data_IF_848576240901
#
_entry.id   IF_848576240901
#
_cell.length_a   1.000
_cell.length_b   1.000
_cell.length_c   1.000
_cell.angle_alpha   90.00
_cell.angle_beta   90.00
_cell.angle_gamma   90.00
#
_symmetry.space_group_name_H-M   'P 1'
#
loop_
_entity.id
_entity.type
_entity.pdbx_description
1 polymer ?
#
# COMPACT_ATOMS: atom_id res chain seq x y z
N UNK A 1 -1.86 -24.43 10.45
CA UNK A 1 -1.70 -23.26 9.80
C UNK A 1 -0.38 -22.92 9.50
N UNK A 2 -0.43 -23.43 8.25
CA UNK A 2 1.39 -23.23 8.38
C UNK A 2 2.20 -22.06 7.74
N UNK A 3 3.23 -21.51 8.78
CA UNK A 3 3.95 -20.27 8.57
C UNK A 3 4.83 -20.42 7.45
N UNK A 4 4.80 -20.19 6.20
CA UNK A 4 5.51 -20.39 5.13
C UNK A 4 6.83 -19.65 4.76
N UNK A 5 6.73 -18.83 5.74
CA UNK A 5 8.40 -18.08 5.67
C UNK A 5 8.93 -18.51 6.82
N UNK A 6 9.07 -19.94 7.36
CA UNK A 6 9.33 -20.49 8.59
C UNK A 6 10.06 -21.52 7.97
N UNK A 7 10.99 -22.07 7.85
CA UNK A 7 11.88 -23.51 7.82
C UNK A 7 11.11 -24.59 8.84
N UNK A 8 11.73 -25.68 8.55
CA UNK A 8 11.53 -26.45 9.93
C UNK A 8 12.26 -26.63 10.81
N UNK A 9 13.26 -25.93 11.07
CA UNK A 9 14.19 -25.63 11.82
C UNK A 9 14.01 -24.17 12.64
N UNK A 10 12.71 -23.45 12.33
CA UNK A 10 12.14 -22.47 12.74
C UNK A 10 13.07 -21.39 12.17
N UNK A 11 13.61 -21.12 10.96
CA UNK A 11 14.37 -20.34 10.75
C UNK A 11 13.52 -19.29 9.48
N UNK A 12 13.79 -17.96 9.54
CA UNK A 12 13.22 -17.06 8.51
C UNK A 12 13.89 -17.12 6.54
N UNK A 13 13.23 -17.67 5.96
CA UNK A 13 13.21 -18.07 4.90
C UNK A 13 12.14 -17.22 3.74
N UNK A 14 12.80 -16.87 2.19
CA UNK A 14 11.82 -16.48 1.12
C UNK A 14 11.54 -17.68 0.80
N UNK A 15 10.43 -17.84 0.56
CA UNK A 15 9.79 -19.09 0.03
C UNK A 15 9.86 -19.43 -1.46
N UNK A 16 10.08 -20.32 -1.78
CA UNK A 16 10.71 -20.96 -3.32
C UNK A 16 9.64 -21.09 -4.21
N UNK A 17 9.04 -20.09 -5.79
CA UNK A 17 7.75 -19.84 -6.34
C UNK A 17 8.26 -20.90 -7.25
N UNK A 18 9.96 -21.23 -7.58
CA UNK A 18 9.85 -22.05 -9.33
C UNK A 18 9.01 -22.63 -9.83
N UNK A 19 8.62 -23.96 -9.02
CA UNK A 19 7.55 -24.43 -9.25
C UNK A 19 6.11 -23.83 -9.68
N UNK A 20 6.03 -22.79 -9.45
CA UNK A 20 4.53 -22.17 -9.61
C UNK A 20 4.39 -21.67 -11.06
N UNK A 21 3.40 -21.90 -10.90
CA UNK A 21 2.91 -20.71 -13.21
C UNK A 21 2.63 -19.34 -12.68
N UNK A 22 3.09 -18.77 -13.47
CA UNK A 22 2.98 -17.50 -13.82
C UNK A 22 1.57 -16.95 -13.81
N UNK A 23 0.89 -16.37 -12.69
CA UNK A 23 -0.94 -16.23 -13.38
C UNK A 23 -0.73 -14.35 -13.25
N UNK A 24 -1.84 -14.11 -13.49
CA UNK A 24 -2.58 -12.60 -13.32
C UNK A 24 -3.02 -12.85 -12.16
N UNK A 25 -2.86 -11.42 -11.57
CA UNK A 25 -2.76 -11.37 -9.74
C UNK A 25 -3.49 -9.86 -10.00
N UNK A 26 -3.82 -9.34 -8.96
CA UNK A 26 -4.15 -7.87 -8.48
C UNK A 26 -4.54 -7.60 -6.76
N UNK A 27 -4.03 -6.34 -6.68
CA UNK A 27 -4.14 -6.71 -4.99
C UNK A 27 -4.63 -5.03 -5.13
N UNK A 28 -5.28 -4.89 -3.54
CA UNK A 28 -6.33 -3.54 -3.26
C UNK A 28 -5.70 -3.41 -2.23
N UNK A 29 -5.43 -2.36 -2.05
CA UNK A 29 -4.75 -1.80 0.07
C UNK A 29 -5.39 -0.30 -0.40
N UNK A 30 -5.64 -0.33 1.00
CA UNK A 30 -5.92 1.10 1.34
C UNK A 30 -5.98 1.38 2.74
N UNK A 31 -5.65 2.79 3.48
CA UNK A 31 -5.48 3.54 4.23
C UNK A 31 -6.19 4.60 4.79
N UNK A 32 -5.53 5.40 5.90
CA UNK A 32 -6.57 6.75 6.15
C UNK A 32 -5.71 7.13 6.83
N UNK A 33 -5.08 8.74 6.35
CA UNK A 33 -4.28 9.88 6.97
C UNK A 33 -5.09 10.79 7.53
N UNK A 34 -5.57 10.52 9.09
CA UNK A 34 -6.56 11.38 10.37
C UNK A 34 -5.65 12.72 10.21
N UNK A 35 -6.53 13.77 10.30
CA UNK A 35 -5.74 14.81 10.27
C UNK A 35 -6.73 16.25 10.54
N UNK A 36 -6.80 16.93 10.11
CA UNK A 36 -7.58 18.50 10.51
C UNK A 36 -8.39 18.83 9.61
N UNK A 37 -9.75 19.49 9.37
CA UNK A 37 -10.30 20.17 8.55
C UNK A 37 -9.59 20.53 7.86
N UNK A 38 -8.95 21.60 8.47
CA UNK A 38 -7.93 23.23 8.18
C UNK A 38 -6.78 22.63 7.02
N UNK A 39 -6.41 20.87 7.34
CA UNK A 39 -5.10 20.63 6.47
C UNK A 39 -5.78 20.29 5.48
N UNK A 40 -7.23 19.43 5.22
CA UNK A 40 -7.67 18.78 3.94
C UNK A 40 -8.26 19.99 3.51
N UNK A 41 -8.14 20.94 3.94
CA UNK A 41 -8.58 22.60 2.98
C UNK A 41 -7.44 23.33 2.13
N UNK A 42 -6.11 23.04 2.97
CA UNK A 42 -5.07 23.53 2.25
C UNK A 42 -4.83 22.36 1.37
N UNK A 43 -4.64 21.01 1.54
CA UNK A 43 -4.79 20.14 0.21
C UNK A 43 -5.59 20.45 -0.43
N UNK A 44 -6.71 20.90 -0.90
CA UNK A 44 -7.45 20.89 -2.05
C UNK A 44 -7.18 22.08 -2.69
N UNK A 45 -6.33 23.63 -1.92
CA UNK A 45 -5.40 24.66 -2.69
C UNK A 45 -4.66 24.35 -2.70
N UNK A 46 -3.71 23.80 -2.75
CA UNK A 46 -2.33 23.75 -2.49
C UNK A 46 -1.61 24.35 -1.98
N UNK A 47 -1.82 24.50 -1.17
CA UNK A 47 -1.96 26.03 -0.03
C UNK A 47 -0.76 25.55 0.86
N UNK A 48 -0.05 24.03 0.59
CA UNK A 48 1.10 23.53 1.85
C UNK A 48 1.91 23.60 1.89
N UNK A 49 3.03 24.27 2.94
CA UNK A 49 4.48 24.91 2.72
C UNK A 49 5.39 24.09 1.56
N UNK A 50 5.21 23.07 1.18
CA UNK A 50 5.91 21.98 0.58
C UNK A 50 5.34 21.66 -1.25
N UNK A 51 4.25 22.09 -1.42
CA UNK A 51 3.86 22.72 -2.51
C UNK A 51 2.43 21.08 -2.75
N UNK A 52 2.31 20.33 -3.98
CA UNK A 52 1.23 19.82 -4.12
C UNK A 52 1.66 18.22 -3.49
N UNK A 53 0.91 18.20 -1.70
CA UNK A 53 0.95 16.85 -1.34
C UNK A 53 0.47 15.77 -1.89
N UNK A 54 -0.66 16.03 -2.55
CA UNK A 54 -1.25 14.98 -3.38
C UNK A 54 -0.68 14.12 -4.24
N UNK A 55 -0.11 14.95 -5.49
CA UNK A 55 1.04 14.36 -6.25
C UNK A 55 1.75 13.39 -5.58
N UNK A 56 2.57 14.50 -5.17
CA UNK A 56 3.96 14.23 -4.20
C UNK A 56 3.68 12.49 -3.58
N UNK A 57 2.59 12.41 -2.85
CA UNK A 57 2.22 11.12 -2.72
C UNK A 57 2.05 9.91 -3.58
N UNK A 58 1.11 10.74 -4.30
CA UNK A 58 0.42 9.42 -5.21
C UNK A 58 2.25 8.93 -5.74
N UNK A 59 2.93 10.00 -6.51
CA UNK A 59 4.35 9.24 -7.25
C UNK A 59 5.32 8.84 -6.05
N UNK A 60 5.63 8.68 -4.85
CA UNK A 60 5.65 8.18 -3.98
C UNK A 60 5.30 6.78 -3.81
N UNK A 61 4.17 6.46 -3.49
CA UNK A 61 3.64 5.46 -3.72
C UNK A 61 3.28 4.43 -4.12
N UNK A 62 4.16 4.75 -5.70
CA UNK A 62 4.18 4.08 -7.25
C UNK A 62 5.25 3.73 -7.00
N UNK A 63 6.34 4.36 -6.60
CA UNK A 63 7.62 4.21 -6.54
C UNK A 63 7.66 3.33 -5.66
N UNK A 64 7.33 3.07 -4.40
CA UNK A 64 7.57 2.31 -3.19
C UNK A 64 7.16 0.82 -3.35
N UNK A 65 5.69 0.60 -4.21
CA UNK A 65 4.89 -0.53 -4.78
C UNK A 65 6.37 -1.45 -5.92
N UNK A 66 7.51 -0.45 -6.71
CA UNK A 66 8.56 -0.98 -7.72
C UNK A 66 9.82 -1.71 -6.20
N UNK A 67 10.05 -0.85 -5.12
CA UNK A 67 10.91 -1.13 -4.20
C UNK A 67 10.12 -1.93 -2.72
N UNK A 68 9.32 -2.42 -3.45
CA UNK A 68 8.78 -3.28 -2.07
C UNK A 68 9.68 -4.80 -1.65
N UNK A 69 10.49 -5.49 -2.50
CA UNK A 69 12.06 -6.42 -2.06
C UNK A 69 12.72 -5.61 -1.52
N UNK A 70 13.12 -3.85 -1.40
CA UNK A 70 14.28 -3.88 -0.73
C UNK A 70 13.79 -3.61 0.56
N UNK A 71 12.50 -2.87 1.17
CA UNK A 71 11.69 -2.75 2.04
C UNK A 71 11.43 -3.53 3.14
N UNK A 72 10.89 -4.82 2.48
CA UNK A 72 9.98 -5.91 2.97
C UNK A 72 11.26 -7.00 2.77
N UNK A 73 12.68 -7.75 3.65
CA UNK A 73 13.26 -8.82 3.12
C UNK A 73 12.87 -9.57 2.55
N UNK A 74 12.12 -10.56 2.96
CA UNK A 74 11.29 -11.97 2.18
C UNK A 74 10.42 -11.48 1.21
N UNK A 75 10.27 -10.72 0.66
CA UNK A 75 9.54 -10.56 -0.98
C UNK A 75 10.17 -10.94 -1.75
N UNK A 76 9.97 -11.33 -2.74
CA UNK A 76 10.25 -11.36 -4.29
C UNK A 76 10.25 -10.91 -4.90
N UNK A 77 10.94 -10.03 -5.77
CA UNK A 77 11.38 -8.89 -6.50
C UNK A 77 10.30 -9.42 -7.75
N UNK A 78 8.89 -8.67 -7.97
CA UNK A 78 8.26 -8.70 -9.06
C UNK A 78 7.96 -7.69 -9.97
N UNK A 79 7.76 -7.74 -11.41
CA UNK A 79 7.95 -7.13 -12.40
C UNK A 79 6.51 -6.59 -12.05
N UNK A 80 6.02 -4.82 -11.74
CA UNK A 80 4.95 -4.94 -11.99
C UNK A 80 4.06 -4.24 -13.21
N UNK A 81 2.59 -4.76 -13.51
CA UNK A 81 2.40 -4.12 -14.78
C UNK A 81 1.86 -2.86 -15.03
N UNK A 82 1.35 -2.50 -13.30
CA UNK A 82 0.31 -1.68 -13.71
C UNK A 82 0.66 -1.34 -11.83
N UNK A 83 0.41 0.16 -11.02
CA UNK A 83 0.02 0.58 -10.26
C UNK A 83 -0.90 1.83 -10.07
N UNK A 84 -2.16 2.14 -9.43
CA UNK A 84 -2.24 3.13 -9.39
C UNK A 84 -2.47 3.43 -8.28
N UNK A 85 -2.42 4.52 -7.50
CA UNK A 85 -2.95 5.31 -6.25
C UNK A 85 -3.48 6.41 -6.46
N UNK A 86 -4.50 6.44 -5.70
CA UNK A 86 -5.70 7.22 -5.48
C UNK A 86 -5.87 8.12 -4.34
N UNK A 87 -5.75 9.36 -4.29
CA UNK A 87 -6.10 9.66 -2.88
C UNK A 87 -6.90 10.75 -2.87
N UNK A 88 -7.51 10.74 -1.60
CA UNK A 88 -9.46 11.54 -1.71
C UNK A 88 -9.00 12.37 -0.19
N UNK A 89 -9.52 13.33 -0.28
CA UNK A 89 -9.14 14.66 0.60
C UNK A 89 -10.66 14.67 1.26
N UNK A 90 -11.15 14.63 2.47
CA UNK A 90 -12.56 14.83 2.63
C UNK A 90 -12.77 14.75 4.03
N UNK A 91 -13.55 15.89 4.39
CA UNK A 91 -13.18 16.30 6.37
C UNK A 91 -12.60 16.97 6.79
N UNK A 92 -11.86 15.75 7.32
CA UNK A 92 -10.68 15.75 8.48
C UNK A 92 -9.48 14.68 8.02
N UNK A 93 -10.00 13.83 6.75
CA UNK A 93 -9.01 12.88 6.63
C UNK A 93 -8.65 12.71 5.30
N UNK A 94 -7.56 11.98 4.57
CA UNK A 94 -7.13 11.63 3.78
C UNK A 94 -7.26 10.21 3.11
N UNK A 95 -7.98 9.31 2.57
CA UNK A 95 -8.15 8.03 2.14
C UNK A 95 -7.00 7.84 0.80
N UNK A 96 -6.60 6.75 1.40
CA UNK A 96 -5.41 6.50 0.24
C UNK A 96 -5.79 4.40 -0.08
N UNK A 97 -5.85 4.55 -1.33
CA UNK A 97 -5.88 3.24 -2.35
C UNK A 97 -5.19 2.88 -3.30
N UNK A 98 -4.49 1.97 -3.18
CA UNK A 98 -3.76 1.20 -4.31
C UNK A 98 -4.01 -0.10 -4.70
N UNK A 99 -4.04 -0.25 -6.09
CA UNK A 99 -4.18 -1.14 -6.94
C UNK A 99 -2.71 -1.64 -7.65
N UNK A 100 -2.34 -2.74 -7.52
CA UNK A 100 -1.70 -3.34 -8.30
C UNK A 100 -1.64 -4.35 -9.03
N UNK A 101 -1.39 -4.44 -10.12
CA UNK A 101 -1.44 -5.45 -11.12
C UNK A 101 -0.01 -6.49 -11.26
N UNK A 102 0.15 -7.74 -11.44
CA UNK A 102 1.25 -8.22 -12.13
C UNK A 102 0.74 -9.72 -13.04
N UNK A 103 1.90 -10.26 -13.25
CA UNK A 103 1.90 -11.69 -14.15
C UNK A 103 2.70 -12.33 -13.60
N UNK A 104 2.92 -13.09 -12.49
CA UNK A 104 4.06 -13.57 -11.91
C UNK A 104 3.55 -14.78 -11.28
N UNK A 105 4.70 -15.63 -9.88
CA UNK A 105 4.53 -16.62 -9.17
C UNK A 105 3.77 -16.33 -8.06
N UNK A 106 3.53 -15.24 -7.31
CA UNK A 106 3.38 -14.72 -6.45
C UNK A 106 2.39 -14.03 -6.25
N UNK A 107 1.55 -13.47 -5.14
CA UNK A 107 0.60 -12.39 -5.09
C UNK A 107 1.23 -11.06 -5.02
N UNK A 108 0.72 -9.58 -4.89
CA UNK A 108 1.39 -8.34 -5.39
C UNK A 108 0.33 -7.55 -3.81
N UNK A 109 0.05 -8.48 -2.91
CA UNK A 109 -0.77 -7.77 -1.71
C UNK A 109 0.16 -6.69 -1.16
N UNK A 110 1.63 -7.00 -0.51
CA UNK A 110 2.99 -6.24 0.08
C UNK A 110 3.05 -5.00 -0.97
N UNK A 111 3.35 -5.11 -2.25
CA UNK A 111 3.03 -3.85 -3.31
C UNK A 111 2.25 -2.72 -2.88
N UNK A 112 1.18 -3.55 -2.99
CA UNK A 112 0.03 -2.17 -2.75
C UNK A 112 -0.01 -2.39 -1.18
N UNK A 113 0.14 -2.68 -0.07
CA UNK A 113 0.18 -2.36 1.58
C UNK A 113 1.27 -1.12 0.96
N UNK A 114 2.64 -1.75 0.58
CA UNK A 114 3.70 -0.73 0.71
C UNK A 114 3.63 0.56 -0.18
N UNK A 115 2.73 1.14 -1.35
CA UNK A 115 2.54 2.01 -1.36
C UNK A 115 1.68 2.91 -0.73
N UNK A 116 0.18 2.35 -0.28
CA UNK A 116 -0.42 2.63 0.99
C UNK A 116 0.29 3.41 1.62
N UNK A 117 1.06 2.61 2.64
CA UNK A 117 2.47 3.07 4.05
C UNK A 117 3.07 4.25 3.47
N UNK A 118 3.66 4.12 2.32
CA UNK A 118 4.35 5.47 1.48
C UNK A 118 3.97 6.52 1.05
N UNK A 119 2.99 6.52 0.66
CA UNK A 119 2.14 7.40 0.32
C UNK A 119 1.54 8.55 1.42
N UNK A 120 0.66 7.51 2.74
CA UNK A 120 1.04 7.83 3.82
C UNK A 120 1.51 8.32 4.45
N UNK A 121 3.15 8.36 4.48
CA UNK A 121 4.59 8.68 5.21
C UNK A 121 4.68 9.98 4.45
N UNK A 122 4.48 10.15 3.16
CA UNK A 122 5.13 11.25 2.09
C UNK A 122 3.87 12.61 2.69
N UNK A 123 2.42 11.96 2.40
CA UNK A 123 1.34 13.24 3.37
C UNK A 123 1.71 13.26 4.85
N UNK A 124 2.14 12.46 5.68
CA UNK A 124 2.20 12.96 7.25
C UNK A 124 3.87 14.13 7.02
N UNK A 125 4.94 13.55 6.11
CA UNK A 125 6.04 14.67 6.17
C UNK A 125 5.42 16.14 5.07
N UNK A 126 4.24 16.09 4.38
CA UNK A 126 3.82 17.07 3.83
C UNK A 126 2.93 18.03 4.67
N UNK A 127 2.41 16.98 5.25
CA UNK A 127 1.11 18.00 6.37
C UNK A 127 2.14 18.76 7.85
N UNK A 128 3.34 17.79 8.15
CA UNK A 128 3.47 17.62 9.68
C UNK A 128 3.76 19.20 10.39
N UNK A 129 3.87 20.03 9.33
CA UNK A 129 4.53 21.78 9.86
C UNK A 129 2.99 22.31 10.20
N UNK A 130 1.84 21.90 9.85
CA UNK A 130 0.39 22.54 10.18
C UNK A 130 -0.30 21.30 11.49
N UNK A 131 -0.20 20.21 11.43
CA UNK A 131 -0.68 18.87 11.95
C UNK A 131 0.31 17.94 12.18
N UNK A 132 1.10 18.12 13.15
CA UNK A 132 2.35 17.32 13.90
C UNK A 132 1.41 15.84 14.19
N UNK A 133 0.16 16.30 14.82
CA UNK A 133 -0.47 15.17 15.27
C UNK A 133 -1.06 14.01 13.92
N UNK A 134 -0.93 14.56 12.85
CA UNK A 134 -1.43 13.26 11.91
C UNK A 134 -1.06 11.99 12.02
N UNK A 135 -2.18 11.10 12.05
CA UNK A 135 -1.84 9.71 11.73
C UNK A 135 -2.68 8.63 10.54
N UNK A 136 -1.18 8.20 10.46
CA UNK A 136 -1.78 7.47 9.18
C UNK A 136 -2.37 6.10 10.33
N UNK A 137 -3.54 5.44 9.47
CA UNK A 137 -4.50 4.43 10.27
C UNK A 137 -5.04 3.24 8.88
N UNK A 138 -5.45 2.29 9.61
CA UNK A 138 -6.36 1.46 8.64
C UNK A 138 -5.48 1.19 7.44
N UNK A 139 -4.34 0.79 7.39
CA UNK A 139 -3.22 0.25 6.35
C UNK A 139 -3.54 -1.12 6.35
N UNK A 140 -4.29 -1.65 4.70
CA UNK A 140 -4.85 -3.31 5.14
C UNK A 140 -5.01 -3.63 3.36
N UNK A 141 -4.98 -4.76 3.42
CA UNK A 141 -5.71 -5.06 2.15
C UNK A 141 -7.21 -5.31 1.68
N UNK A 142 -7.67 -4.92 0.97
CA UNK A 142 -9.13 -4.93 0.89
C UNK A 142 -9.65 -6.46 -0.19
N UNK A 143 -8.76 -6.64 -1.11
CA UNK A 143 -8.62 -7.75 -2.05
C UNK A 143 -7.89 -7.90 -2.87
N UNK A 144 -7.56 -9.23 -3.06
CA UNK A 144 -7.12 -9.83 -4.14
C UNK A 144 -7.45 -10.84 -4.47
N UNK A 145 -6.74 -10.94 -6.39
CA UNK A 145 -7.54 -11.47 -7.21
C UNK A 145 -6.32 -12.56 -7.86
N UNK A 146 -6.43 -13.48 -8.44
CA UNK A 146 -5.77 -14.29 -8.72
C UNK A 146 -4.56 -15.39 -7.92
N UNK A 147 -4.45 -16.33 -8.44
CA UNK A 147 -3.42 -17.64 -8.05
C UNK A 147 -4.50 -18.48 -7.29
N UNK A 148 -3.38 -19.21 -6.52
CA UNK A 148 -4.26 -20.63 -6.08
C UNK A 148 -5.48 -20.43 -5.25
N UNK A 149 -5.73 -19.40 -4.67
CA UNK A 149 -7.09 -19.56 -4.24
C UNK A 149 -8.19 -18.51 -4.56
N UNK A 150 -7.43 -18.06 -6.16
CA UNK A 150 -8.72 -17.15 -6.48
C UNK A 150 -9.29 -15.74 -6.13
N UNK A 151 -10.26 -15.56 -5.84
CA UNK A 151 -10.52 -13.96 -5.31
C UNK A 151 -10.84 -14.08 -3.72
N UNK A 152 -10.05 -13.21 -2.59
CA UNK A 152 -10.28 -12.65 -1.45
C UNK A 152 -10.79 -11.55 -1.79
N UNK A 153 -12.01 -11.26 -0.63
CA UNK A 153 -12.25 -9.93 -0.40
C UNK A 153 -12.11 -9.50 1.11
N UNK A 154 -11.67 -8.78 2.08
CA UNK A 154 -11.84 -8.65 3.11
C UNK A 154 -13.58 -8.17 3.65
N UNK A 155 -13.39 -9.64 4.66
CA UNK A 155 -14.97 -9.18 5.24
C UNK A 155 -14.73 -8.07 5.98
N UNK A 156 -16.97 -7.40 5.79
CA UNK A 156 -17.05 -6.10 6.72
C UNK A 156 -16.75 -6.59 7.96
N UNK A 157 -16.09 -5.23 8.49
CA UNK A 157 -15.74 -4.93 10.06
C UNK A 157 -16.86 -5.44 10.98
N UNK A 158 -16.05 -6.87 11.57
CA UNK A 158 -17.49 -6.97 12.66
C UNK A 158 -17.24 -5.91 13.87
N UNK A 159 -18.82 -5.17 13.87
CA UNK A 159 -18.68 -4.32 15.05
C UNK A 159 -18.72 -5.26 15.97
#
# INVERSE_FOLDING_TARGET
>A
MDLTHIDAAGAARMVDVSAKEPTARTAVASGVLRTTAEVVELLRRDGLPKGDALATARIAGIMAAKRTPDLVPLCHPIALSGVVVELEAEGAEVRVRATVRTTDRTGVEMEALTAVAVAGLTLHDMVKAVDPAAVMDNVRVERKDGGKTGTWTRPEDRC
#
